data_IF_801226607000
#
_entry.id   IF_801226607000
#
_cell.length_a   1.000
_cell.length_b   1.000
_cell.length_c   1.000
_cell.angle_alpha   90.00
_cell.angle_beta   90.00
_cell.angle_gamma   90.00
#
_symmetry.space_group_name_H-M   'P 1'
#
loop_
_entity.id
_entity.type
_entity.pdbx_description
1 polymer ?
#
# COMPACT_ATOMS: atom_id res chain seq x y z
N UNK A 1 3.60 -47.68 8.81
CA UNK A 1 3.92 -45.88 9.42
C UNK A 1 2.23 -45.04 9.34
N UNK A 2 1.76 -44.93 10.28
CA UNK A 2 0.65 -44.34 10.28
C UNK A 2 0.41 -42.42 10.37
N UNK A 3 -0.57 -41.74 9.60
CA UNK A 3 -0.17 -40.62 9.28
C UNK A 3 -0.91 -40.07 10.79
N UNK A 4 0.01 -39.20 10.79
CA UNK A 4 -0.70 -38.12 11.95
C UNK A 4 -1.29 -36.77 11.51
N UNK A 5 -1.94 -36.73 10.49
CA UNK A 5 -2.26 -35.41 10.77
C UNK A 5 -3.65 -35.85 10.94
N UNK A 6 -3.41 -34.43 12.04
CA UNK A 6 -4.55 -33.91 12.43
C UNK A 6 -5.99 -33.71 11.44
N UNK A 7 -7.22 -34.20 11.74
CA UNK A 7 -8.25 -33.91 11.03
C UNK A 7 -8.46 -32.48 11.15
N UNK A 8 -7.93 -31.49 9.96
CA UNK A 8 -8.20 -30.18 9.75
C UNK A 8 -9.70 -30.02 9.26
N UNK A 9 -10.78 -29.33 10.27
CA UNK A 9 -11.46 -29.23 10.22
C UNK A 9 -12.32 -27.97 8.79
N UNK A 10 -13.12 -28.35 8.36
CA UNK A 10 -13.32 -27.37 6.90
C UNK A 10 -13.43 -25.88 8.07
N UNK A 11 -12.88 -24.91 6.99
CA UNK A 11 -12.94 -23.67 7.08
C UNK A 11 -13.97 -23.07 6.60
N UNK A 12 -15.20 -22.40 7.18
CA UNK A 12 -16.13 -21.44 6.72
C UNK A 12 -16.18 -21.75 4.92
N UNK A 13 -17.09 -22.04 4.61
CA UNK A 13 -17.58 -21.80 2.75
C UNK A 13 -17.90 -20.29 2.33
N UNK A 14 -17.56 -19.21 2.62
CA UNK A 14 -17.83 -18.05 2.42
C UNK A 14 -16.39 -17.45 1.22
N UNK A 15 -16.47 -17.28 0.54
CA UNK A 15 -15.77 -16.41 -0.58
C UNK A 15 -15.61 -15.57 0.51
N UNK A 16 -13.67 -14.84 0.42
CA UNK A 16 -13.69 -13.79 1.30
C UNK A 16 -14.23 -12.13 0.68
N UNK A 17 -14.77 -12.46 -0.77
CA UNK A 17 -14.87 -11.33 -1.16
C UNK A 17 -17.03 -11.20 -0.16
N UNK A 18 -17.66 -12.66 -0.25
CA UNK A 18 -18.71 -13.06 0.41
C UNK A 18 -18.42 -12.34 1.99
N UNK A 19 -17.37 -12.92 2.71
CA UNK A 19 -17.34 -12.10 3.73
C UNK A 19 -17.29 -10.46 4.08
N UNK A 20 -16.17 -9.97 3.18
CA UNK A 20 -16.45 -9.10 3.08
C UNK A 20 -17.58 -7.93 2.61
N UNK A 21 -18.29 -8.30 1.42
CA UNK A 21 -19.70 -7.95 1.35
C UNK A 21 -20.61 -8.28 2.68
N UNK A 22 -21.00 -8.93 2.95
CA UNK A 22 -21.46 -9.20 4.55
C UNK A 22 -21.46 -8.55 5.40
N UNK A 23 -19.84 -7.87 5.36
CA UNK A 23 -19.49 -7.31 6.86
C UNK A 23 -19.90 -6.02 6.68
N UNK A 24 -19.72 -5.54 4.95
CA UNK A 24 -19.84 -3.91 4.59
C UNK A 24 -21.19 -3.52 4.36
N UNK A 25 -22.27 -4.83 4.14
CA UNK A 25 -23.87 -4.78 4.31
C UNK A 25 -24.69 -4.59 5.93
N UNK A 26 -23.40 -5.29 6.59
CA UNK A 26 -24.35 -5.23 8.25
C UNK A 26 -23.90 -4.03 8.81
N UNK A 27 -25.46 -3.56 9.14
CA UNK A 27 -25.13 -2.11 9.94
C UNK A 27 -24.44 -1.78 11.22
N UNK A 28 -24.81 -3.15 12.19
CA UNK A 28 -24.30 -3.19 13.16
C UNK A 28 -23.09 -3.17 13.49
N UNK A 29 -22.20 -3.93 12.64
CA UNK A 29 -20.85 -4.11 12.04
C UNK A 29 -20.14 -3.09 11.96
N UNK A 30 -20.72 -2.55 10.50
CA UNK A 30 -20.11 -1.44 9.54
C UNK A 30 -20.25 -0.11 10.74
N UNK A 31 -20.86 0.38 11.35
CA UNK A 31 -20.79 1.51 12.61
C UNK A 31 -19.98 1.28 13.19
N UNK A 32 -18.95 0.13 13.40
CA UNK A 32 -18.25 -0.10 14.44
C UNK A 32 -17.49 -0.30 13.45
N UNK A 33 -16.86 -0.32 12.30
CA UNK A 33 -15.84 -0.16 11.58
C UNK A 33 -14.99 1.24 11.25
N UNK A 34 -13.49 1.37 11.33
CA UNK A 34 -12.79 2.62 11.41
C UNK A 34 -12.35 2.17 9.60
N UNK A 35 -12.80 4.06 9.12
CA UNK A 35 -12.71 4.37 8.05
C UNK A 35 -11.74 5.70 7.81
N UNK A 36 -10.78 5.72 8.62
CA UNK A 36 -10.16 7.14 8.91
C UNK A 36 -8.68 6.39 8.60
N UNK A 37 -7.75 7.29 8.65
CA UNK A 37 -6.12 7.18 8.43
C UNK A 37 -5.84 5.93 9.42
N UNK A 38 -5.15 5.07 9.30
CA UNK A 38 -4.89 3.67 10.00
C UNK A 38 -4.30 3.90 11.13
N UNK A 39 -4.11 3.49 11.83
CA UNK A 39 -3.67 4.24 13.52
C UNK A 39 -2.65 3.05 13.54
N UNK A 40 -1.15 3.65 14.16
CA UNK A 40 0.04 2.21 14.44
C UNK A 40 -0.31 2.93 15.93
N UNK A 41 -0.86 1.55 16.38
CA UNK A 41 -1.15 0.83 17.69
C UNK A 41 -0.60 0.22 18.21
N UNK A 42 -0.14 0.04 19.47
CA UNK A 42 1.07 -0.67 20.16
C UNK A 42 0.50 -2.21 20.17
N UNK A 43 -0.65 -2.16 20.47
CA UNK A 43 -1.59 -3.56 21.07
C UNK A 43 -2.44 -3.54 19.73
N UNK A 44 -2.53 -4.35 18.81
CA UNK A 44 -3.02 -4.64 17.66
C UNK A 44 -4.32 -5.78 18.07
N UNK A 45 -5.34 -5.80 18.02
CA UNK A 45 -6.42 -6.90 18.04
C UNK A 45 -6.85 -6.83 16.70
N UNK A 46 -6.09 -7.13 15.38
CA UNK A 46 -6.50 -7.41 14.11
C UNK A 46 -7.08 -9.14 14.18
N UNK A 47 -8.52 -9.20 13.81
CA UNK A 47 -9.16 -10.55 12.92
C UNK A 47 -8.22 -10.88 11.61
N UNK A 48 -7.10 -11.37 12.06
CA UNK A 48 -6.40 -12.03 10.62
C UNK A 48 -7.34 -13.21 10.03
N UNK A 49 -6.99 -13.36 8.83
CA UNK A 49 -7.23 -15.34 8.20
C UNK A 49 -6.05 -14.58 7.23
N UNK A 50 -5.09 -15.39 7.70
CA UNK A 50 -3.85 -15.36 6.52
C UNK A 50 -3.24 -14.60 5.88
N UNK A 51 -2.35 -14.95 4.76
CA UNK A 51 -1.00 -14.07 4.35
C UNK A 51 -2.11 -13.05 3.28
N UNK A 52 -3.54 -13.20 3.23
CA UNK A 52 -3.72 -12.56 2.23
C UNK A 52 -4.02 -11.11 2.06
N UNK A 53 -4.48 -10.35 3.55
CA UNK A 53 -5.10 -9.50 3.95
C UNK A 53 -3.45 -8.69 4.25
N UNK A 54 -2.07 -9.38 4.76
CA UNK A 54 -1.10 -8.59 4.83
C UNK A 54 -0.35 -7.72 3.90
N UNK A 55 -0.60 -7.66 2.56
CA UNK A 55 -0.53 -6.66 1.54
C UNK A 55 -1.44 -6.06 0.88
N UNK A 56 -2.63 -5.92 1.73
CA UNK A 56 -3.76 -4.76 1.38
C UNK A 56 -3.10 -3.69 1.61
N UNK A 57 -3.45 -2.35 1.40
CA UNK A 57 -3.32 -1.49 1.46
C UNK A 57 -4.52 -1.72 3.13
N UNK A 58 -3.15 -1.36 4.32
CA UNK A 58 -3.98 -1.44 5.27
C UNK A 58 -5.13 -0.09 5.57
N UNK A 59 -6.37 -0.85 5.50
CA UNK A 59 -7.78 -0.32 5.53
C UNK A 59 -7.33 1.07 6.07
N UNK A 60 -7.68 1.68 5.59
CA UNK A 60 -8.02 3.23 6.10
C UNK A 60 -8.07 4.20 4.96
N UNK A 61 -8.06 5.42 4.96
CA UNK A 61 -8.19 6.41 3.86
C UNK A 61 -7.51 6.57 2.37
N UNK A 62 -8.35 6.04 1.49
CA UNK A 62 -7.56 5.70 0.42
C UNK A 62 -6.97 6.96 -0.11
N UNK A 63 -7.38 7.94 0.10
CA UNK A 63 -6.53 9.55 -0.01
C UNK A 63 -6.54 10.61 0.91
N UNK A 64 -5.31 11.41 0.57
CA UNK A 64 -5.23 12.86 1.56
C UNK A 64 -5.22 14.19 1.13
N UNK A 65 -5.45 14.94 1.66
CA UNK A 65 -5.46 16.28 1.21
C UNK A 65 -4.74 16.86 1.78
N UNK A 66 -3.23 17.05 1.66
CA UNK A 66 -2.22 18.01 2.31
C UNK A 66 -1.86 19.21 1.52
N UNK A 67 -1.51 20.40 1.83
CA UNK A 67 -1.30 21.74 1.42
C UNK A 67 -1.64 21.64 -0.12
N UNK A 68 -3.20 21.67 -0.12
CA UNK A 68 -3.88 21.48 -1.33
C UNK A 68 -3.50 20.68 -2.65
N UNK A 69 -2.80 19.55 -2.37
CA UNK A 69 -2.38 18.48 -3.15
C UNK A 69 -2.97 17.41 -2.66
N UNK A 70 -4.26 16.02 -3.47
CA UNK A 70 -4.63 15.07 -2.71
C UNK A 70 -3.49 14.30 -3.62
N UNK A 71 -2.96 13.50 -2.57
CA UNK A 71 -2.20 12.13 -2.42
C UNK A 71 -3.03 11.08 -2.61
N UNK A 72 -2.96 9.48 -3.52
CA UNK A 72 -3.64 8.81 -3.67
C UNK A 72 -2.82 7.53 -3.07
N UNK A 73 -3.43 6.58 -2.55
CA UNK A 73 -2.87 5.12 -2.25
C UNK A 73 -2.53 4.40 -3.30
N UNK A 74 -1.40 4.15 -3.93
CA UNK A 74 -0.85 3.48 -5.38
C UNK A 74 -0.11 4.61 -5.64
N UNK A 75 -0.27 5.63 -5.55
CA UNK A 75 0.62 6.89 -6.29
C UNK A 75 1.89 7.20 -5.92
N UNK A 76 2.88 7.41 -7.29
CA UNK A 76 4.21 6.87 -7.01
C UNK A 76 4.52 9.18 -6.47
N UNK A 77 5.80 9.20 -5.89
CA UNK A 77 6.37 10.27 -5.24
C UNK A 77 7.74 10.26 -4.98
N UNK A 78 8.01 11.37 -5.26
CA UNK A 78 9.39 11.43 -4.59
C UNK A 78 9.03 12.52 -3.17
N UNK A 79 10.23 11.89 -2.66
CA UNK A 79 10.19 12.66 -0.80
C UNK A 79 11.90 12.80 -0.63
N UNK A 80 12.09 13.72 0.16
CA UNK A 80 13.53 14.48 0.39
C UNK A 80 14.06 12.80 1.75
N UNK A 81 14.77 12.45 1.81
CA UNK A 81 14.97 11.25 2.88
C UNK A 81 16.29 11.94 3.52
N UNK A 82 17.37 12.75 2.99
CA UNK A 82 18.08 13.62 3.64
C UNK A 82 18.01 14.76 2.58
N UNK A 83 19.07 15.58 3.28
CA UNK A 83 19.14 17.10 2.63
C UNK A 83 20.23 17.09 1.39
N UNK A 84 20.88 15.75 0.61
CA UNK A 84 21.12 15.31 -0.54
C UNK A 84 20.46 14.43 -1.18
N UNK A 85 19.13 13.32 -0.90
CA UNK A 85 19.02 12.09 -1.25
C UNK A 85 17.23 12.74 -1.21
N UNK A 86 17.37 12.56 -2.57
CA UNK A 86 15.62 12.23 -2.97
C UNK A 86 15.71 10.91 -3.11
N UNK A 87 14.12 10.14 -2.73
CA UNK A 87 13.86 8.58 -2.88
C UNK A 87 12.58 8.69 -3.49
N UNK A 88 12.48 7.99 -4.42
CA UNK A 88 11.13 7.71 -5.53
C UNK A 88 10.33 6.32 -4.71
N UNK A 89 9.39 6.52 -4.27
CA UNK A 89 8.29 5.37 -3.74
C UNK A 89 6.76 5.79 -4.32
N UNK A 90 5.79 4.20 -3.82
CA UNK A 90 4.86 4.09 -4.09
C UNK A 90 4.20 4.18 -2.57
N UNK A 91 3.31 5.29 -2.58
CA UNK A 91 2.41 5.16 -1.77
C UNK A 91 1.52 4.04 -1.08
N UNK A 92 1.10 3.48 -0.08
CA UNK A 92 0.98 2.31 0.41
C UNK A 92 -0.16 2.35 1.44
N UNK A 93 -0.31 3.52 1.86
CA UNK A 93 -0.88 3.40 3.03
C UNK A 93 -0.70 4.83 3.67
N UNK A 94 -2.05 5.82 4.08
CA UNK A 94 -1.83 6.98 5.12
C UNK A 94 -2.61 6.08 6.73
N UNK A 95 -1.29 6.57 7.45
CA UNK A 95 -1.66 6.40 8.75
C UNK A 95 -1.47 7.32 9.23
N UNK A 96 -2.15 7.52 10.34
CA UNK A 96 -2.21 8.77 11.91
C UNK A 96 -1.25 7.96 13.17
N UNK A 97 -0.06 9.07 13.28
CA UNK A 97 0.93 8.28 14.53
C UNK A 97 1.46 9.57 15.18
N UNK A 98 1.06 9.33 16.36
CA UNK A 98 1.03 10.76 17.33
C UNK A 98 0.07 12.11 16.91
N UNK A 99 -0.65 11.90 16.61
CA UNK A 99 -1.61 12.56 15.91
C UNK A 99 -0.89 13.56 14.71
N UNK A 100 -0.23 13.22 13.84
CA UNK A 100 0.68 13.79 12.42
C UNK A 100 -0.02 12.25 11.63
N UNK A 101 -0.46 12.93 10.52
CA UNK A 101 -0.75 12.30 9.33
C UNK A 101 0.80 12.00 8.48
N UNK A 102 0.96 10.35 8.35
CA UNK A 102 2.32 10.19 7.98
C UNK A 102 1.40 8.96 6.26
N UNK A 103 2.68 9.05 5.94
CA UNK A 103 2.44 8.21 4.78
C UNK A 103 3.11 6.00 4.75
N UNK A 104 2.71 5.57 4.91
CA UNK A 104 3.46 4.02 4.86
C UNK A 104 3.87 4.19 2.97
N UNK A 105 5.32 4.22 2.77
CA UNK A 105 5.47 4.01 1.30
C UNK A 105 6.60 3.10 1.37
N UNK A 106 6.44 2.32 0.12
CA UNK A 106 7.30 1.30 -0.72
C UNK A 106 8.54 1.83 -1.50
N UNK A 107 9.53 1.43 -1.13
CA UNK A 107 10.50 2.39 -1.82
C UNK A 107 10.85 1.71 -3.30
N UNK A 108 11.19 2.27 -4.23
CA UNK A 108 11.91 1.60 -5.65
C UNK A 108 13.06 1.53 -5.29
N UNK A 109 13.80 0.31 -5.18
CA UNK A 109 15.09 0.21 -5.61
C UNK A 109 15.42 0.18 -6.12
N UNK A 110 16.95 0.77 -6.65
CA UNK A 110 17.83 0.15 -7.65
C UNK A 110 18.28 -0.81 -7.60
N UNK A 111 19.10 -1.92 -7.85
CA UNK A 111 19.40 -2.84 -7.76
C UNK A 111 21.11 -3.01 -6.65
N UNK A 112 21.25 -1.97 -6.02
CA UNK A 112 21.88 -1.99 -5.35
C UNK A 112 21.89 -1.58 -3.36
N UNK A 113 20.46 -0.98 -3.64
CA UNK A 113 20.02 -1.00 -2.21
C UNK A 113 19.04 -1.74 -1.42
N UNK A 114 19.84 -2.51 -0.25
CA UNK A 114 19.26 -3.45 0.28
C UNK A 114 18.74 -2.67 1.93
N UNK A 115 17.73 -2.48 2.31
CA UNK A 115 17.57 -1.87 2.96
C UNK A 115 15.32 -1.97 3.12
N UNK A 116 14.99 -1.60 4.66
CA UNK A 116 13.90 -1.93 4.58
C UNK A 116 12.93 -1.59 3.45
N UNK A 117 12.10 -2.73 2.33
CA UNK A 117 11.88 -1.97 1.50
C UNK A 117 10.08 -1.33 1.65
N UNK A 118 9.48 -1.28 3.15
CA UNK A 118 8.50 -0.56 3.26
C UNK A 118 8.88 0.47 4.42
N UNK A 119 8.97 1.77 4.39
CA UNK A 119 8.74 2.94 5.78
C UNK A 119 7.79 3.81 5.43
N UNK A 120 7.91 4.58 6.59
CA UNK A 120 7.41 5.61 7.22
C UNK A 120 7.75 7.25 6.53
N UNK A 121 7.29 7.55 5.80
CA UNK A 121 7.62 9.31 5.04
C UNK A 121 6.40 10.48 5.94
N UNK A 122 6.75 11.41 6.53
CA UNK A 122 5.62 12.43 6.92
C UNK A 122 5.66 13.45 5.58
N UNK A 123 4.18 13.91 5.40
CA UNK A 123 3.99 14.28 4.14
C UNK A 123 4.45 15.43 3.66
N UNK A 124 5.00 16.28 4.71
CA UNK A 124 6.01 17.77 4.66
C UNK A 124 7.33 17.12 3.97
N UNK A 125 7.75 16.05 4.04
CA UNK A 125 8.94 15.54 2.79
C UNK A 125 8.44 15.19 1.55
N UNK A 126 7.11 15.39 1.00
CA UNK A 126 7.03 14.67 0.29
C UNK A 126 6.96 16.18 -0.93
N UNK A 127 7.78 15.92 -1.86
CA UNK A 127 8.38 17.14 -2.82
C UNK A 127 7.05 17.30 -3.69
N UNK A 128 6.90 15.94 -4.37
CA UNK A 128 6.25 16.00 -5.89
C UNK A 128 5.55 14.58 -6.00
N UNK A 129 4.39 13.86 -6.21
CA UNK A 129 3.84 13.16 -7.35
C UNK A 129 4.22 12.99 -8.72
N UNK A 130 4.96 11.83 -8.49
CA UNK A 130 5.81 11.56 -9.66
C UNK A 130 5.31 10.11 -10.65
N UNK A 131 4.98 11.09 -11.87
CA UNK A 131 4.08 9.96 -12.86
C UNK A 131 5.13 8.74 -13.43
N UNK A 132 4.72 7.73 -13.15
CA UNK A 132 5.79 6.73 -13.99
C UNK A 132 5.16 6.20 -15.84
N UNK A 133 6.06 6.27 -16.14
CA UNK A 133 5.47 5.82 -17.76
C UNK A 133 5.97 4.16 -17.57
N UNK A 134 5.05 3.27 -18.26
CA UNK A 134 5.64 1.78 -18.20
C UNK A 134 5.73 1.42 -19.85
N UNK A 135 6.49 1.22 -20.27
CA UNK A 135 7.07 0.39 -21.94
C UNK A 135 6.96 -0.71 -21.61
N UNK A 136 6.15 -1.40 -22.27
CA UNK A 136 5.69 -2.67 -22.40
C UNK A 136 5.34 -3.08 -23.99
N UNK A 137 5.96 -4.72 -24.21
CA UNK A 137 5.87 -5.39 -25.18
C UNK A 137 4.38 -5.96 -25.53
N UNK A 138 4.07 -5.56 -26.19
CA UNK A 138 2.22 -5.59 -26.50
C UNK A 138 2.14 -7.27 -26.97
N UNK A 139 3.35 -7.40 -27.98
CA UNK A 139 3.40 -9.07 -28.87
C UNK A 139 3.58 -9.97 -27.46
N UNK A 140 4.15 -9.69 -26.47
CA UNK A 140 4.30 -10.35 -25.43
C UNK A 140 3.29 -10.07 -23.89
N UNK A 141 2.29 -9.94 -24.00
CA UNK A 141 1.15 -10.17 -23.05
C UNK A 141 0.33 -11.11 -23.31
N UNK A 142 0.18 -11.50 -21.76
CA UNK A 142 -0.80 -13.52 -21.59
C UNK A 142 -2.13 -12.29 -20.89
N UNK A 143 -2.48 -13.25 -20.22
CA UNK A 143 -3.52 -13.30 -19.28
C UNK A 143 -3.19 -12.77 -17.95
N UNK A 144 -2.04 -13.17 -18.16
CA UNK A 144 -1.04 -13.34 -16.56
C UNK A 144 0.04 -12.66 -16.47
N UNK A 145 0.44 -11.91 -17.43
CA UNK A 145 1.97 -11.31 -17.45
C UNK A 145 2.24 -10.38 -18.51
N UNK A 146 2.91 -9.18 -18.05
CA UNK A 146 3.27 -7.92 -19.13
C UNK A 146 4.79 -8.30 -18.69
N UNK A 147 5.16 -8.01 -19.88
CA UNK A 147 6.95 -7.88 -20.56
C UNK A 147 7.37 -6.79 -20.11
N UNK A 148 7.61 -5.79 -19.19
CA UNK A 148 7.95 -4.56 -19.26
C UNK A 148 9.38 -4.19 -20.04
N UNK A 149 9.29 -3.44 -21.08
CA UNK A 149 10.71 -3.13 -21.85
C UNK A 149 12.04 -2.02 -20.69
N UNK A 150 10.93 -1.38 -19.68
CA UNK A 150 11.51 0.12 -19.62
C UNK A 150 10.61 0.50 -18.68
N UNK A 151 11.03 0.98 -17.88
CA UNK A 151 10.34 2.15 -16.46
C UNK A 151 10.72 3.53 -16.57
N UNK A 152 10.25 4.69 -17.18
CA UNK A 152 10.39 6.16 -17.51
C UNK A 152 9.98 6.74 -15.78
N UNK A 153 10.64 7.59 -15.66
CA UNK A 153 10.31 8.53 -14.34
C UNK A 153 10.22 9.86 -15.21
N UNK A 154 8.96 10.49 -15.15
CA UNK A 154 8.57 11.83 -15.70
C UNK A 154 9.53 12.94 -14.65
N UNK A 155 10.73 13.40 -14.65
CA UNK A 155 10.90 14.46 -13.70
C UNK A 155 10.98 15.15 -14.72
N UNK A 156 9.44 15.98 -14.60
CA UNK A 156 9.49 17.50 -15.11
C UNK A 156 10.34 18.16 -13.73
N UNK A 157 10.80 18.91 -13.92
CA UNK A 157 11.66 19.79 -13.46
C UNK A 157 10.96 21.34 -13.76
N UNK A 158 9.91 22.02 -12.54
CA UNK A 158 9.35 22.94 -12.65
C UNK A 158 9.80 23.89 -11.81
N UNK A 159 11.27 24.74 -12.89
CA UNK A 159 12.05 25.71 -12.73
C UNK A 159 13.44 25.57 -12.76
N UNK A 160 13.63 26.09 -13.54
CA UNK A 160 15.24 27.72 -14.16
C UNK A 160 15.58 28.34 -13.10
#
# INVERSE_FOLDING_TARGET
>A
MSSTSKNTKEMYYLSITDIIWHSLNNSSIFSQMYFSPGQKVIKNQELWHGNLLKKSPRFGQASIQFNGITYNCGEFIVYKESMARNKFSRILSIVNIDNKLKTTVQRVLLDREIDNAIIIVELQNIVRVAPIIILYNENNVNMFSVFICEILLNTKNIGS
#
